data_IF_804577525898
#
_entry.id   IF_804577525898
#
_cell.length_a   1.000
_cell.length_b   1.000
_cell.length_c   1.000
_cell.angle_alpha   90.00
_cell.angle_beta   90.00
_cell.angle_gamma   90.00
#
_symmetry.space_group_name_H-M   'P 1'
#
loop_
_entity.id
_entity.type
_entity.pdbx_description
1 polymer ?
#
# COMPACT_ATOMS: atom_id res chain seq x y z
N UNK A 1 -8.03 10.19 2.17
CA UNK A 1 -6.65 9.97 2.59
C UNK A 1 -7.55 8.12 1.89
N UNK A 2 -6.39 7.65 1.81
CA UNK A 2 -6.23 6.09 1.45
C UNK A 2 -6.31 5.11 3.02
N UNK A 3 -7.00 3.99 2.86
CA UNK A 3 -6.90 3.15 4.03
C UNK A 3 -7.31 1.55 3.53
N UNK A 4 -7.42 0.59 4.33
CA UNK A 4 -7.63 -0.59 4.01
C UNK A 4 -8.49 -0.57 5.14
N UNK A 5 -9.42 -1.91 4.34
CA UNK A 5 -10.63 -2.86 5.60
C UNK A 5 -10.72 -4.21 5.69
N UNK A 6 -10.69 -4.73 6.76
CA UNK A 6 -10.60 -6.29 6.31
C UNK A 6 -12.28 -6.60 6.13
N UNK A 7 -12.86 -7.31 5.84
CA UNK A 7 -14.45 -8.13 5.44
C UNK A 7 -14.52 -9.24 6.73
N UNK A 8 -14.35 -9.28 7.59
CA UNK A 8 -14.60 -10.55 8.94
C UNK A 8 -15.36 -11.81 7.87
N UNK A 9 -15.80 -11.35 7.43
CA UNK A 9 -17.22 -12.62 6.47
C UNK A 9 -15.97 -13.71 6.38
N UNK A 10 -15.23 -13.11 5.02
CA UNK A 10 -14.51 -13.31 3.79
C UNK A 10 -13.15 -13.44 4.00
N UNK A 11 -12.62 -12.67 4.72
CA UNK A 11 -11.17 -12.46 5.11
C UNK A 11 -10.39 -11.99 3.78
N UNK A 12 -11.75 -11.24 3.16
CA UNK A 12 -11.14 -10.32 2.02
C UNK A 12 -10.37 -8.54 2.29
N UNK A 13 -9.44 -7.94 2.09
CA UNK A 13 -9.25 -6.82 1.97
C UNK A 13 -9.93 -6.12 0.98
N UNK A 14 -10.40 -5.14 1.21
CA UNK A 14 -10.35 -3.67 -0.01
C UNK A 14 -9.57 -2.28 0.85
N UNK A 15 -9.02 -1.47 -0.49
CA UNK A 15 -8.48 -0.51 -0.63
C UNK A 15 -9.27 0.63 -0.51
N UNK A 16 -9.69 1.55 0.09
CA UNK A 16 -10.63 2.47 0.11
C UNK A 16 -9.38 3.86 0.32
N UNK A 17 -10.59 4.93 -0.67
CA UNK A 17 -10.45 6.36 -0.53
C UNK A 17 -11.44 7.04 0.32
N UNK A 18 -10.97 8.06 0.84
CA UNK A 18 -12.05 9.56 1.47
C UNK A 18 -11.74 10.42 1.12
N UNK A 19 -12.89 11.25 0.79
CA UNK A 19 -12.56 12.73 0.23
C UNK A 19 -13.17 13.71 1.51
N UNK A 20 -12.82 14.71 1.86
CA UNK A 20 -13.88 15.79 3.01
C UNK A 20 -14.70 16.10 2.31
N UNK A 21 -15.61 15.97 3.22
CA UNK A 21 -16.77 16.62 2.50
C UNK A 21 -17.19 18.47 2.50
N UNK A 22 -17.22 18.46 1.07
CA UNK A 22 -17.64 20.45 1.06
C UNK A 22 -18.57 21.07 0.95
N UNK A 23 -19.93 20.51 0.55
CA UNK A 23 -21.27 20.97 0.46
C UNK A 23 -22.42 20.36 1.25
N UNK A 24 -23.08 21.21 1.66
CA UNK A 24 -24.52 21.31 2.31
C UNK A 24 -25.19 20.10 3.29
N UNK A 25 -24.68 18.72 3.23
CA UNK A 25 -24.93 17.56 3.98
C UNK A 25 -23.90 17.07 5.16
N UNK A 26 -22.63 17.44 4.81
CA UNK A 26 -21.54 16.72 5.40
C UNK A 26 -20.32 17.46 5.55
N UNK A 27 -20.04 19.01 6.23
CA UNK A 27 -19.18 19.36 6.40
C UNK A 27 -18.34 18.88 7.59
N UNK A 28 -16.92 18.76 6.91
CA UNK A 28 -16.43 17.95 8.01
C UNK A 28 -16.46 16.20 8.58
N UNK A 29 -17.03 15.58 7.30
CA UNK A 29 -17.35 14.28 7.20
C UNK A 29 -16.29 13.80 6.32
N UNK A 30 -15.40 12.76 6.56
CA UNK A 30 -14.72 12.08 5.90
C UNK A 30 -15.92 11.29 4.89
N UNK A 31 -16.39 11.25 3.59
CA UNK A 31 -16.75 10.56 2.47
C UNK A 31 -15.95 9.30 2.10
N UNK A 32 -16.38 8.29 2.06
CA UNK A 32 -16.07 6.86 1.05
C UNK A 32 -15.89 7.27 -0.64
N UNK A 33 -15.02 7.36 -1.15
CA UNK A 33 -15.42 8.22 -2.54
C UNK A 33 -15.27 6.67 -3.21
N UNK A 34 -14.56 5.62 -3.59
CA UNK A 34 -14.33 4.51 -4.01
C UNK A 34 -13.43 3.40 -3.06
N UNK A 35 -13.82 2.14 -4.17
CA UNK A 35 -13.44 1.16 -3.27
C UNK A 35 -12.33 0.24 -4.37
N UNK A 36 -11.18 -0.63 -4.08
CA UNK A 36 -10.73 -1.32 -4.86
C UNK A 36 -10.52 -2.65 -4.58
N UNK A 37 -11.30 -3.81 -4.99
CA UNK A 37 -10.99 -5.01 -4.28
C UNK A 37 -9.34 -5.41 -4.57
N UNK A 38 -9.39 -6.04 -3.30
CA UNK A 38 -7.32 -6.81 -3.32
C UNK A 38 -8.06 -8.46 -3.54
N UNK A 39 -6.91 -8.69 -3.80
CA UNK A 39 -7.01 -10.52 -4.17
C UNK A 39 -7.06 -11.45 -2.47
N UNK A 40 -8.36 -11.97 -2.41
CA UNK A 40 -8.10 -12.51 -1.02
C UNK A 40 -7.06 -13.45 -0.83
N UNK A 41 -7.12 -14.34 0.61
CA UNK A 41 -6.13 -14.93 1.34
C UNK A 41 -5.02 -14.21 1.33
N UNK A 42 -4.74 -13.20 1.67
CA UNK A 42 -3.71 -12.34 1.79
C UNK A 42 -4.29 -11.26 2.79
N UNK A 43 -2.84 -10.82 3.54
CA UNK A 43 -2.74 -9.73 4.21
C UNK A 43 -2.44 -8.65 3.48
N UNK A 44 -2.62 -7.44 3.35
CA UNK A 44 -2.25 -6.29 2.91
C UNK A 44 -1.83 -4.83 4.18
N UNK A 45 -0.75 -4.47 3.43
CA UNK A 45 -0.19 -3.14 4.37
C UNK A 45 0.47 -1.89 3.89
N UNK A 46 -0.38 -0.54 3.70
CA UNK A 46 0.09 0.76 3.11
C UNK A 46 1.77 0.70 4.13
N UNK A 47 2.70 0.66 2.98
CA UNK A 47 4.29 1.03 3.73
C UNK A 47 4.72 2.57 3.13
N UNK A 48 4.43 3.45 2.88
CA UNK A 48 4.39 4.61 2.32
C UNK A 48 3.56 5.21 1.62
N UNK A 49 3.62 6.63 0.77
CA UNK A 49 2.83 7.40 0.01
C UNK A 49 3.62 8.91 -0.47
N UNK A 50 3.41 9.14 -1.66
CA UNK A 50 4.03 10.29 -2.16
C UNK A 50 2.93 10.81 -2.90
N UNK A 51 2.51 12.27 -3.39
CA UNK A 51 1.94 12.67 -4.09
C UNK A 51 1.05 11.78 -5.49
N UNK A 52 1.65 10.47 -6.05
CA UNK A 52 1.51 10.18 -7.23
C UNK A 52 1.08 8.71 -6.84
N UNK A 53 1.80 8.33 -6.10
CA UNK A 53 2.31 6.71 -5.70
C UNK A 53 1.87 6.11 -4.39
N UNK A 54 0.92 5.03 -4.06
CA UNK A 54 0.84 4.69 -2.62
C UNK A 54 1.62 2.98 -3.10
N UNK A 55 2.55 2.97 -1.50
CA UNK A 55 3.11 1.97 -1.96
C UNK A 55 2.70 0.88 -0.92
N UNK A 56 2.01 -0.43 -1.35
CA UNK A 56 1.39 -1.54 -0.49
C UNK A 56 2.24 -2.85 -0.69
N UNK A 57 2.05 -3.26 0.45
CA UNK A 57 2.57 -5.25 0.72
C UNK A 57 1.68 -6.19 0.46
N UNK A 58 1.61 -7.04 0.10
CA UNK A 58 1.36 -8.15 0.76
C UNK A 58 2.17 -9.14 0.65
N UNK A 59 1.33 -9.49 1.70
CA UNK A 59 1.59 -11.43 2.50
C UNK A 59 0.81 -12.19 2.88
N UNK A 60 1.00 -13.93 2.68
CA UNK A 60 -0.12 -14.61 2.61
C UNK A 60 0.08 -14.63 4.41
N UNK A 61 -1.93 -14.90 4.51
CA UNK A 61 -2.00 -15.15 5.32
C UNK A 61 -1.45 -16.80 6.60
N UNK A 62 -0.58 -16.50 7.20
CA UNK A 62 -0.27 -17.47 8.11
C UNK A 62 -0.95 -17.20 9.31
N UNK A 63 -1.76 -17.92 9.27
CA UNK A 63 -1.95 -18.04 10.77
C UNK A 63 -1.31 -19.23 11.53
N UNK A 64 -0.64 -18.35 12.83
CA UNK A 64 0.37 -18.76 14.04
C UNK A 64 1.71 -18.76 12.98
N UNK A 65 2.65 -18.13 13.57
CA UNK A 65 4.40 -17.98 14.22
C UNK A 65 5.12 -16.94 12.68
N UNK A 66 5.11 -16.11 13.14
CA UNK A 66 6.17 -14.98 12.65
C UNK A 66 6.52 -14.05 13.45
N UNK A 67 7.06 -15.10 14.23
CA UNK A 67 8.40 -14.37 15.53
C UNK A 67 9.33 -14.32 14.32
N UNK A 68 9.28 -14.58 13.11
CA UNK A 68 10.85 -14.39 13.04
C UNK A 68 10.73 -13.80 11.48
N UNK A 69 11.81 -12.43 11.68
CA UNK A 69 11.68 -11.50 10.69
C UNK A 69 11.95 -12.08 8.88
N UNK A 70 12.13 -12.88 9.05
CA UNK A 70 12.32 -14.39 7.94
C UNK A 70 10.48 -14.15 6.78
N UNK A 71 9.34 -13.46 6.81
CA UNK A 71 8.66 -13.64 6.05
C UNK A 71 9.24 -13.45 4.28
N UNK A 72 9.66 -14.91 4.56
CA UNK A 72 9.56 -14.72 2.65
C UNK A 72 8.36 -14.88 1.73
N UNK A 73 8.95 -14.38 0.74
CA UNK A 73 7.75 -14.17 0.23
C UNK A 73 6.69 -12.46 -0.49
N UNK A 74 7.09 -11.97 0.48
CA UNK A 74 5.69 -10.47 0.95
C UNK A 74 6.32 -9.57 -0.63
N UNK A 75 5.05 -9.70 -0.99
CA UNK A 75 5.10 -8.72 -2.82
C UNK A 75 4.57 -7.38 -2.68
N UNK A 76 5.33 -6.56 -3.60
CA UNK A 76 5.39 -4.89 -3.35
C UNK A 76 4.53 -4.47 -4.43
N UNK A 77 3.38 -3.57 -4.03
CA UNK A 77 2.76 -3.27 -5.31
C UNK A 77 2.89 -1.75 -5.18
N UNK A 78 2.79 -0.53 -6.42
CA UNK A 78 2.07 0.33 -6.40
C UNK A 78 0.57 0.76 -6.82
N UNK A 79 0.22 1.82 -6.23
CA UNK A 79 -0.94 2.31 -6.76
C UNK A 79 -0.45 3.53 -6.94
N UNK A 80 -0.86 3.87 -8.50
CA UNK A 80 -0.88 5.60 -9.25
C UNK A 80 -1.99 5.91 -8.64
N UNK A 81 -2.62 6.96 -7.68
CA UNK A 81 -3.40 7.40 -7.23
C UNK A 81 -4.61 8.19 -8.13
N UNK A 82 -4.06 8.98 -9.39
CA UNK A 82 -4.72 9.54 -10.61
C UNK A 82 -5.28 8.37 -11.07
N UNK A 83 -5.05 7.47 -11.20
CA UNK A 83 -5.96 6.15 -12.42
C UNK A 83 -5.66 5.01 -11.13
N UNK A 84 -6.05 5.15 -10.14
CA UNK A 84 -6.48 3.71 -9.21
C UNK A 84 -6.12 2.53 -9.83
N UNK A 85 -4.61 2.56 -10.57
CA UNK A 85 -4.14 0.96 -11.18
C UNK A 85 -3.05 0.62 -10.12
N UNK A 86 -3.31 -1.27 -10.07
CA UNK A 86 -2.56 -1.62 -9.09
C UNK A 86 -1.18 -2.19 -9.73
N UNK A 87 -0.08 -2.09 -9.51
CA UNK A 87 0.70 -2.56 -10.21
C UNK A 87 1.74 -3.53 -9.33
N UNK A 88 2.09 -4.25 -10.14
CA UNK A 88 3.66 -5.39 -9.42
C UNK A 88 5.04 -4.63 -9.25
N UNK A 89 5.74 -4.22 -8.08
CA UNK A 89 6.64 -3.93 -8.44
C UNK A 89 7.67 -4.96 -8.41
N UNK A 90 8.16 -5.68 -7.13
CA UNK A 90 9.04 -6.67 -6.59
C UNK A 90 8.24 -8.06 -5.63
N UNK A 91 9.20 -8.83 -6.14
CA UNK A 91 9.15 -9.63 -4.30
C UNK A 91 10.66 -9.09 -3.39
N UNK A 92 9.87 -9.23 -2.52
CA UNK A 92 11.10 -8.75 -1.09
C UNK A 92 11.39 -10.16 -0.16
N UNK A 93 12.66 -10.03 -0.41
CA UNK A 93 12.84 -11.75 0.84
C UNK A 93 12.67 -10.91 1.86
N UNK A 94 12.43 -10.48 2.51
CA UNK A 94 13.01 -10.06 3.96
C UNK A 94 11.47 -8.53 4.55
N UNK A 95 10.49 -8.25 5.10
CA UNK A 95 9.59 -7.57 5.77
C UNK A 95 10.47 -6.23 5.85
N UNK A 96 9.83 -5.21 4.89
CA UNK A 96 9.68 -4.15 5.20
C UNK A 96 8.63 -3.29 6.35
N UNK A 97 8.94 -2.28 7.70
CA UNK A 97 7.83 -1.97 8.00
C UNK A 97 7.75 -0.63 7.40
N UNK A 98 8.88 0.01 6.99
CA UNK A 98 8.23 1.16 6.68
C UNK A 98 9.17 1.53 5.09
N UNK A 99 8.85 2.71 4.31
CA UNK A 99 9.63 2.67 2.87
C UNK A 99 9.57 3.95 2.51
N UNK A 100 10.10 4.60 2.26
CA UNK A 100 10.45 6.23 1.52
C UNK A 100 10.13 5.77 -0.02
N UNK A 101 9.33 6.28 -0.12
CA UNK A 101 9.62 6.05 -2.33
C UNK A 101 10.43 7.54 -2.14
N UNK A 102 11.26 6.92 -2.84
CA UNK A 102 12.17 8.09 -3.38
C UNK A 102 11.87 8.73 -5.29
N UNK A 103 11.24 9.84 -5.60
CA UNK A 103 10.58 9.72 -7.02
C UNK A 103 11.82 11.21 -7.40
N UNK A 104 12.93 11.24 -7.30
CA UNK A 104 13.62 12.47 -7.73
C UNK A 104 14.83 11.37 -8.39
N UNK A 105 15.54 12.68 -9.53
CA UNK A 105 16.94 11.79 -9.89
C UNK A 105 17.39 11.04 -8.36
N UNK A 106 17.92 9.71 -9.42
CA UNK A 106 18.67 9.07 -8.09
C UNK A 106 20.45 9.77 -7.72
N UNK A 107 20.65 9.80 -6.55
CA UNK A 107 21.95 10.41 -6.58
C UNK A 107 22.83 9.56 -7.44
N UNK A 108 23.82 10.13 -7.97
CA UNK A 108 25.16 9.68 -9.13
C UNK A 108 25.85 8.73 -8.06
N UNK A 109 25.18 6.85 -8.77
CA UNK A 109 26.37 6.23 -8.20
C UNK A 109 27.59 5.98 -8.48
N UNK A 110 28.50 6.65 -9.08
CA UNK A 110 29.60 6.82 -9.80
C UNK A 110 30.27 7.69 -8.40
N UNK A 111 31.50 7.27 -7.55
CA UNK A 111 32.28 8.33 -7.25
C UNK A 111 33.18 9.05 -8.44
N UNK A 112 32.73 10.25 -8.61
CA UNK A 112 33.49 10.95 -9.76
C UNK A 112 35.27 10.77 -9.71
N UNK A 113 35.80 10.15 -10.23
CA UNK A 113 37.22 9.82 -9.99
C UNK A 113 37.90 10.95 -10.62
N UNK A 114 38.66 11.86 -9.57
CA UNK A 114 39.35 12.47 -10.13
C UNK A 114 40.78 12.42 -10.38
#
# INVERSE_FOLDING_TARGET
>A
MFGLREHDADGTFELYYTIMGNEGQSFNQWLMEKTIPLESGYRYYLRGATERYLLLLRSEDDSASSSSLEMSGTECFSLDVKTLQLESICRLKHHILRAHIYTNFPPSLSSQTI
#
